data_IF_469006225992
#
_entry.id   IF_469006225992
#
_cell.length_a   1.000
_cell.length_b   1.000
_cell.length_c   1.000
_cell.angle_alpha   90.00
_cell.angle_beta   90.00
_cell.angle_gamma   90.00
#
_symmetry.space_group_name_H-M   'P 1'
#
loop_
_entity.id
_entity.type
_entity.pdbx_description
1 polymer ?
#
# COMPACT_ATOMS: atom_id res chain seq x y z
N UNK A 1 32.29 -10.70 -15.01
CA UNK A 1 32.65 -8.95 -14.04
C UNK A 1 30.95 -8.54 -14.11
N UNK A 2 30.21 -9.09 -12.95
CA UNK A 2 28.50 -8.51 -13.03
C UNK A 2 28.75 -7.02 -12.09
N UNK A 3 28.26 -6.28 -13.17
CA UNK A 3 28.22 -4.89 -12.82
C UNK A 3 26.75 -4.82 -12.50
N UNK A 4 26.67 -4.18 -11.34
CA UNK A 4 25.10 -3.69 -10.43
C UNK A 4 25.72 -2.27 -10.96
N UNK A 5 24.85 -1.44 -11.69
CA UNK A 5 24.66 -0.24 -12.02
C UNK A 5 23.34 0.11 -11.02
N UNK A 6 23.28 0.56 -9.94
CA UNK A 6 22.41 1.70 -9.22
C UNK A 6 22.35 2.91 -9.42
N UNK A 7 21.24 3.19 -10.38
CA UNK A 7 20.81 4.83 -10.58
C UNK A 7 20.45 5.26 -8.62
N UNK A 8 21.57 5.68 -8.08
CA UNK A 8 21.29 6.56 -6.72
C UNK A 8 21.65 7.80 -7.05
N UNK A 9 21.53 8.87 -6.57
CA UNK A 9 20.53 9.98 -5.53
C UNK A 9 20.11 11.45 -5.64
N UNK A 10 19.12 11.81 -4.68
CA UNK A 10 19.15 12.87 -3.25
C UNK A 10 17.71 13.00 -3.20
N UNK A 11 17.62 12.59 -1.69
CA UNK A 11 16.88 13.87 -1.28
C UNK A 11 17.84 14.44 -0.22
N UNK A 12 18.09 15.73 -0.07
CA UNK A 12 18.92 16.08 1.42
C UNK A 12 18.00 15.96 2.50
N UNK A 13 18.82 15.19 3.94
CA UNK A 13 18.72 15.58 4.90
C UNK A 13 18.48 16.84 5.58
N UNK A 14 17.55 17.44 6.10
CA UNK A 14 17.38 18.19 7.45
C UNK A 14 17.55 17.98 8.52
N UNK A 15 18.02 18.34 9.14
CA UNK A 15 17.96 17.47 10.37
C UNK A 15 18.09 19.16 11.39
N UNK A 16 16.76 19.06 12.24
CA UNK A 16 17.13 20.04 13.53
C UNK A 16 15.46 19.45 14.52
N UNK A 17 15.41 18.78 15.07
CA UNK A 17 15.48 19.71 16.40
C UNK A 17 15.19 18.86 18.04
N UNK A 18 15.94 19.30 18.44
CA UNK A 18 15.51 19.46 20.31
C UNK A 18 15.03 17.75 21.10
N UNK A 19 16.41 17.34 21.50
CA UNK A 19 15.49 16.83 23.01
C UNK A 19 15.14 17.75 23.74
N UNK A 20 14.30 17.25 25.04
CA UNK A 20 14.34 17.98 26.41
C UNK A 20 13.14 16.23 26.56
N UNK A 21 14.17 15.42 27.82
CA UNK A 21 14.82 16.17 29.19
C UNK A 21 13.72 16.68 30.19
N UNK A 22 13.45 15.75 30.55
CA UNK A 22 12.47 15.81 32.21
C UNK A 22 11.83 14.98 32.91
N UNK A 23 12.80 14.54 33.76
CA UNK A 23 11.87 13.81 34.88
C UNK A 23 10.28 13.93 35.71
N UNK A 24 10.71 12.45 36.43
CA UNK A 24 10.59 12.18 37.70
C UNK A 24 8.71 12.69 38.07
N UNK A 25 7.96 11.52 38.24
CA UNK A 25 7.36 11.48 40.02
C UNK A 25 6.29 10.37 39.95
N UNK A 26 6.79 9.09 40.48
CA UNK A 26 6.77 8.66 41.90
C UNK A 26 5.55 8.90 42.85
N UNK A 27 4.35 8.51 42.30
CA UNK A 27 3.18 8.55 44.02
C UNK A 27 2.33 7.32 44.00
N UNK A 28 2.94 6.26 44.48
CA UNK A 28 2.18 5.43 45.38
C UNK A 28 0.97 6.05 46.16
N UNK A 29 0.22 5.68 46.08
CA UNK A 29 -1.10 5.30 47.20
C UNK A 29 -2.57 4.69 46.30
N UNK A 30 -2.74 3.64 47.39
CA UNK A 30 -3.87 3.02 47.57
C UNK A 30 -4.40 2.32 48.03
N UNK A 31 -4.70 0.82 48.23
CA UNK A 31 -5.32 -0.23 48.76
C UNK A 31 -6.81 0.00 49.48
N UNK A 32 -7.52 -0.56 49.28
CA UNK A 32 -8.58 -0.52 50.06
C UNK A 32 -9.94 -1.59 49.24
N UNK A 33 -10.13 -2.64 49.62
CA UNK A 33 -10.77 -3.15 50.53
C UNK A 33 -12.45 -2.97 49.96
N UNK A 34 -13.52 -4.08 50.18
CA UNK A 34 -14.55 -4.93 50.00
C UNK A 34 -15.28 -5.50 48.97
N UNK A 35 -15.54 -6.86 49.42
CA UNK A 35 -16.36 -7.07 49.84
C UNK A 35 -17.38 -6.88 49.23
N UNK A 36 -17.94 -8.61 48.74
CA UNK A 36 -19.64 -8.65 48.77
C UNK A 36 -20.58 -8.02 48.20
N UNK A 37 -20.81 -8.57 47.03
CA UNK A 37 -22.96 -8.81 47.57
C UNK A 37 -23.17 -9.57 46.36
N UNK A 38 -24.17 -10.45 46.44
CA UNK A 38 -24.80 -11.37 45.27
C UNK A 38 -25.77 -10.25 45.66
N UNK A 39 -26.43 -10.56 43.80
CA UNK A 39 -28.19 -10.03 44.16
C UNK A 39 -28.62 -10.42 42.31
N UNK A 40 -28.59 -11.97 42.42
CA UNK A 40 -29.49 -12.26 41.29
C UNK A 40 -31.03 -11.67 41.73
N UNK A 41 -31.20 -10.54 40.49
CA UNK A 41 -32.78 -9.73 40.44
C UNK A 41 -33.30 -10.04 39.42
N UNK A 42 -34.00 -10.84 39.49
CA UNK A 42 -35.24 -10.84 38.42
C UNK A 42 -35.35 -10.59 37.00
N UNK A 43 -34.89 -11.83 36.34
CA UNK A 43 -35.54 -11.95 34.74
C UNK A 43 -36.83 -12.53 34.95
N UNK A 44 -37.71 -11.59 34.92
CA UNK A 44 -39.40 -11.34 34.71
C UNK A 44 -39.61 -9.87 33.54
N UNK A 45 -39.94 -10.40 32.56
CA UNK A 45 -40.49 -9.45 31.77
C UNK A 45 -39.76 -8.94 30.44
N UNK A 46 -39.64 -9.87 29.57
CA UNK A 46 -39.38 -9.19 28.17
C UNK A 46 -40.21 -9.88 27.36
N UNK A 47 -40.92 -9.86 27.02
CA UNK A 47 -42.23 -9.95 25.84
C UNK A 47 -43.22 -9.22 25.29
N UNK A 48 -42.87 -7.57 25.96
CA UNK A 48 -43.83 -6.71 25.39
C UNK A 48 -42.69 -5.33 24.25
N UNK A 49 -41.51 -5.94 24.12
CA UNK A 49 -41.13 -4.85 23.22
C UNK A 49 -40.54 -5.07 21.99
N UNK A 50 -41.36 -5.79 21.31
CA UNK A 50 -41.82 -6.19 19.92
C UNK A 50 -42.40 -5.93 19.02
N UNK A 51 -43.49 -5.03 19.78
CA UNK A 51 -44.51 -4.95 19.08
C UNK A 51 -44.25 -3.46 17.91
N UNK A 52 -43.48 -2.64 18.20
CA UNK A 52 -42.61 -1.65 17.90
C UNK A 52 -41.59 -1.41 16.61
N UNK A 53 -40.98 -2.99 16.46
CA UNK A 53 -39.66 -3.13 15.90
C UNK A 53 -40.36 -2.93 14.18
N UNK A 54 -40.87 -2.99 14.01
CA UNK A 54 -41.28 -3.16 12.60
C UNK A 54 -41.25 -2.11 11.71
N UNK A 55 -41.58 -0.83 12.30
CA UNK A 55 -41.45 0.36 11.74
C UNK A 55 -40.61 1.00 11.90
N UNK A 56 -39.51 1.44 12.81
CA UNK A 56 -38.37 1.09 13.19
C UNK A 56 -37.36 0.14 12.82
N UNK A 57 -37.87 -0.86 11.68
CA UNK A 57 -36.79 -1.99 11.45
C UNK A 57 -35.80 -1.08 9.90
N UNK A 58 -36.82 -0.61 9.12
CA UNK A 58 -36.41 -0.45 7.89
C UNK A 58 -35.54 0.47 7.88
N UNK A 59 -36.01 2.07 8.86
CA UNK A 59 -34.93 2.75 8.78
C UNK A 59 -33.49 2.77 9.49
N UNK A 60 -33.24 1.72 11.00
CA UNK A 60 -32.55 1.17 11.45
C UNK A 60 -31.25 0.20 9.97
N UNK A 61 -32.44 -0.37 9.26
CA UNK A 61 -31.30 -1.02 8.34
C UNK A 61 -30.96 -0.33 7.22
N UNK A 62 -31.54 0.76 6.78
CA UNK A 62 -31.18 1.85 6.12
C UNK A 62 -29.85 2.60 7.17
N UNK A 63 -29.76 3.05 8.25
CA UNK A 63 -29.10 4.00 9.03
C UNK A 63 -27.89 2.95 8.90
N UNK A 64 -27.76 1.87 9.01
CA UNK A 64 -26.85 0.33 9.15
C UNK A 64 -26.07 0.22 7.77
N UNK A 65 -27.24 0.24 7.05
CA UNK A 65 -26.88 -0.34 5.24
C UNK A 65 -26.19 0.52 4.09
N UNK A 66 -26.58 2.27 4.59
CA UNK A 66 -26.25 3.25 3.47
C UNK A 66 -24.18 3.11 4.24
N UNK A 67 -24.02 3.04 5.03
CA UNK A 67 -22.87 3.55 5.97
C UNK A 67 -21.66 2.52 5.42
N UNK A 68 -22.13 1.19 5.29
CA UNK A 68 -21.42 -0.26 5.05
C UNK A 68 -21.59 -0.53 3.49
N UNK A 69 -22.71 0.10 2.56
CA UNK A 69 -22.53 0.63 1.10
C UNK A 69 -21.34 1.14 0.60
N UNK A 70 -21.31 2.65 1.68
CA UNK A 70 -20.52 3.60 0.91
C UNK A 70 -19.27 2.76 1.49
N UNK A 71 -18.98 2.05 2.55
CA UNK A 71 -17.15 1.51 3.18
C UNK A 71 -17.19 0.61 1.85
N UNK A 72 -17.93 -0.06 1.77
CA UNK A 72 -17.73 -0.92 0.33
C UNK A 72 -17.51 -0.64 -0.96
N UNK A 73 -18.05 0.62 -1.18
CA UNK A 73 -17.85 1.17 -2.75
C UNK A 73 -16.60 1.50 -2.24
N UNK A 74 -15.87 2.54 -1.00
CA UNK A 74 -14.97 2.78 -1.33
C UNK A 74 -13.33 2.08 -1.02
N UNK A 75 -13.44 0.87 -0.65
CA UNK A 75 -12.75 -0.18 -0.68
C UNK A 75 -12.81 -0.62 -1.65
N UNK A 76 -13.84 -0.96 -2.90
CA UNK A 76 -14.49 -0.98 -4.29
C UNK A 76 -12.61 -0.31 -4.87
N UNK A 77 -13.58 0.76 -5.10
CA UNK A 77 -12.65 2.06 -5.53
C UNK A 77 -10.99 2.27 -5.52
N UNK A 78 -10.51 2.09 -4.19
CA UNK A 78 -9.30 1.64 -3.41
C UNK A 78 -8.65 0.73 -4.56
N UNK A 79 -9.25 -0.70 -4.41
CA UNK A 79 -9.08 -1.91 -4.90
C UNK A 79 -9.01 -1.94 -6.63
N UNK A 80 -9.59 -1.28 -7.01
CA UNK A 80 -9.35 -0.67 -8.32
C UNK A 80 -8.58 0.07 -8.85
N UNK A 81 -8.37 1.16 -8.08
CA UNK A 81 -7.35 2.44 -8.32
C UNK A 81 -5.92 1.26 -8.45
N UNK A 82 -5.78 0.50 -7.34
CA UNK A 82 -4.45 -0.46 -7.10
C UNK A 82 -4.09 -1.37 -8.01
N UNK A 83 -5.41 -2.00 -8.43
CA UNK A 83 -5.19 -3.02 -9.68
C UNK A 83 -4.55 -2.20 -10.97
N UNK A 84 -5.51 -0.94 -10.99
CA UNK A 84 -5.20 0.05 -12.52
C UNK A 84 -3.86 0.21 -12.25
N UNK A 85 -3.19 0.81 -11.10
CA UNK A 85 -1.75 0.98 -11.04
C UNK A 85 -0.54 0.04 -11.11
N UNK A 86 -1.04 -1.15 -10.90
CA UNK A 86 -0.24 -2.25 -10.83
C UNK A 86 -0.19 -2.71 -12.21
N UNK A 87 -1.12 -2.81 -12.98
CA UNK A 87 -1.34 -3.03 -14.65
C UNK A 87 -0.71 -1.59 -15.24
N UNK A 88 -0.96 -0.39 -15.27
CA UNK A 88 0.18 0.22 -15.55
C UNK A 88 2.01 0.01 -15.26
N UNK A 89 2.22 -0.27 -13.81
CA UNK A 89 3.70 -0.50 -13.78
C UNK A 89 4.13 -1.44 -14.06
N UNK A 90 3.27 -2.91 -14.58
CA UNK A 90 3.79 -3.72 -15.29
C UNK A 90 4.17 -3.88 -16.69
N UNK A 91 2.94 -2.63 -17.41
CA UNK A 91 3.30 -2.53 -18.78
C UNK A 91 4.80 -2.14 -18.17
N UNK A 92 4.76 -0.94 -17.74
CA UNK A 92 6.02 -0.15 -18.18
C UNK A 92 7.16 -1.07 -17.64
N UNK A 93 7.55 -2.01 -16.71
CA UNK A 93 8.05 -3.02 -16.69
C UNK A 93 8.41 -3.65 -17.77
N UNK A 94 7.76 -4.05 -18.48
CA UNK A 94 7.42 -4.85 -19.52
C UNK A 94 8.64 -3.96 -20.75
N UNK A 95 7.76 -3.19 -21.39
CA UNK A 95 8.67 -1.80 -22.04
C UNK A 95 9.98 -1.69 -21.40
N UNK A 96 10.60 -1.61 -20.18
CA UNK A 96 11.71 -1.26 -19.85
C UNK A 96 12.62 -2.42 -20.18
N UNK A 97 11.89 -3.55 -19.84
CA UNK A 97 12.59 -4.51 -20.08
C UNK A 97 13.39 -5.18 -21.34
N UNK A 98 12.13 -5.11 -22.76
CA UNK A 98 12.53 -4.90 -23.64
C UNK A 98 13.49 -3.93 -24.05
N UNK A 99 13.15 -2.77 -23.79
CA UNK A 99 14.44 -1.83 -24.43
C UNK A 99 15.93 -1.78 -24.02
N UNK A 100 15.46 -2.40 -22.69
CA UNK A 100 17.20 -2.82 -22.36
C UNK A 100 17.56 -4.35 -22.55
N UNK A 101 16.88 -5.15 -23.28
CA UNK A 101 17.12 -6.36 -23.76
C UNK A 101 17.88 -5.73 -25.04
N UNK A 102 17.17 -4.83 -25.85
CA UNK A 102 17.62 -4.39 -26.69
C UNK A 102 19.18 -3.13 -27.15
N UNK A 103 19.83 -3.02 -25.60
CA UNK A 103 20.59 -2.27 -25.80
C UNK A 103 20.08 -0.58 -26.03
N UNK A 104 18.29 -0.28 -25.90
CA UNK A 104 18.12 0.90 -26.20
C UNK A 104 17.71 1.88 -24.88
N UNK A 105 18.40 1.31 -23.89
CA UNK A 105 18.05 1.75 -22.52
C UNK A 105 19.58 2.71 -22.00
N UNK A 106 20.22 3.16 -22.89
CA UNK A 106 20.64 4.10 -22.71
C UNK A 106 20.58 5.50 -22.59
N UNK A 107 19.02 5.68 -23.55
CA UNK A 107 18.67 6.84 -23.12
C UNK A 107 17.78 7.05 -21.89
N UNK A 108 18.24 7.68 -20.75
CA UNK A 108 18.03 7.50 -19.37
C UNK A 108 16.21 8.43 -19.41
N UNK A 109 15.58 8.73 -20.59
CA UNK A 109 14.31 9.06 -20.59
C UNK A 109 13.13 8.32 -21.48
N UNK A 110 13.67 7.04 -21.22
CA UNK A 110 12.77 5.50 -21.98
C UNK A 110 11.55 6.30 -22.09
N UNK A 111 10.96 6.38 -23.23
CA UNK A 111 9.78 7.13 -23.44
C UNK A 111 8.67 5.70 -23.53
N UNK A 112 8.90 5.65 -22.17
CA UNK A 112 7.58 4.54 -21.41
C UNK A 112 6.64 4.53 -20.31
N UNK A 113 5.72 5.18 -20.46
CA UNK A 113 4.52 6.10 -19.59
C UNK A 113 4.96 4.91 -18.33
N UNK A 114 5.65 5.99 -16.99
CA UNK A 114 5.84 5.68 -16.40
C UNK A 114 4.93 6.20 -14.98
N UNK A 115 4.33 5.50 -14.20
CA UNK A 115 3.42 6.09 -13.32
C UNK A 115 4.02 7.16 -12.44
N UNK A 116 3.18 8.00 -11.93
CA UNK A 116 3.82 9.29 -11.26
C UNK A 116 4.26 8.80 -9.84
N UNK A 117 5.63 9.57 -9.75
CA UNK A 117 6.40 9.21 -8.27
C UNK A 117 6.60 7.83 -8.78
N UNK A 118 7.02 6.57 -9.64
CA UNK A 118 7.56 5.05 -9.64
C UNK A 118 8.93 5.64 -9.82
N UNK A 119 9.40 4.15 -9.07
CA UNK A 119 10.95 4.62 -9.05
C UNK A 119 11.24 2.81 -10.51
N UNK A 120 11.41 2.77 -11.38
CA UNK A 120 12.10 1.96 -12.38
C UNK A 120 13.63 1.53 -11.80
N UNK A 121 13.48 0.32 -12.11
CA UNK A 121 15.21 -0.47 -11.65
C UNK A 121 15.22 -1.17 -12.76
N UNK A 122 16.54 -1.77 -13.36
CA UNK A 122 16.92 -3.00 -14.48
C UNK A 122 17.83 -3.65 -13.63
N UNK A 123 17.52 -4.76 -13.81
CA UNK A 123 19.12 -5.40 -13.44
C UNK A 123 19.48 -6.01 -14.62
N UNK A 124 20.38 -6.75 -15.21
CA UNK A 124 20.84 -7.38 -16.36
C UNK A 124 22.06 -8.19 -16.19
N UNK A 125 21.46 -9.74 -15.74
CA UNK A 125 22.21 -11.01 -15.43
C UNK A 125 22.31 -12.53 -15.90
N UNK A 126 22.97 -12.78 -16.27
CA UNK A 126 23.03 -13.96 -17.33
C UNK A 126 22.06 -14.01 -18.72
N UNK A 127 22.44 -13.26 -19.66
CA UNK A 127 21.58 -13.10 -20.65
C UNK A 127 19.75 -12.82 -20.72
N UNK A 128 19.17 -12.10 -19.16
CA UNK A 128 18.38 -11.70 -18.71
C UNK A 128 18.28 -10.44 -18.50
N UNK A 129 17.38 -10.07 -19.03
CA UNK A 129 17.20 -8.08 -18.63
C UNK A 129 15.86 -8.56 -17.40
N UNK A 130 16.07 -8.07 -16.25
CA UNK A 130 14.93 -7.77 -15.26
C UNK A 130 14.38 -6.36 -14.76
N UNK A 131 13.65 -5.61 -15.61
CA UNK A 131 12.75 -4.29 -14.90
C UNK A 131 11.93 -4.59 -14.19
N UNK A 132 11.79 -3.80 -13.12
CA UNK A 132 11.15 -3.89 -12.00
C UNK A 132 10.79 -2.56 -11.84
N UNK A 133 9.38 -1.87 -11.65
CA UNK A 133 8.49 -0.87 -11.43
C UNK A 133 7.89 -0.96 -10.18
N UNK A 134 7.84 0.33 -9.15
CA UNK A 134 7.18 0.54 -7.94
C UNK A 134 6.58 1.93 -8.10
N UNK A 135 5.19 1.68 -7.88
CA UNK A 135 4.47 3.09 -7.88
C UNK A 135 3.99 3.18 -6.21
N UNK A 136 3.62 4.41 -5.65
CA UNK A 136 3.09 4.55 -4.94
C UNK A 136 1.45 5.03 -5.07
N UNK A 137 0.29 3.85 -4.67
CA UNK A 137 -1.11 4.18 -4.68
C UNK A 137 -1.38 5.01 -3.33
N UNK A 138 -2.33 6.11 -3.71
CA UNK A 138 -2.60 6.78 -2.78
C UNK A 138 -4.45 6.13 -2.15
N UNK A 139 -4.80 6.06 -1.55
CA UNK A 139 -6.01 5.43 -0.77
C UNK A 139 -6.71 6.64 -0.99
N UNK A 140 -7.75 6.70 -1.13
CA UNK A 140 -9.66 7.09 -1.03
C UNK A 140 -9.41 8.01 0.39
N UNK A 141 -8.55 9.22 0.83
CA UNK A 141 -8.73 9.73 2.31
C UNK A 141 -7.14 10.18 2.33
N UNK A 142 -6.48 11.15 1.88
CA UNK A 142 -5.13 11.63 2.40
C UNK A 142 -4.55 11.45 3.77
N UNK A 143 -5.18 10.66 4.80
CA UNK A 143 -4.48 10.30 5.75
C UNK A 143 -4.41 8.83 6.15
N UNK A 144 -4.90 8.37 4.71
CA UNK A 144 -4.34 6.72 4.96
C UNK A 144 -2.91 6.23 4.44
N UNK A 145 -2.41 5.34 5.33
CA UNK A 145 -0.56 5.07 4.84
C UNK A 145 -1.32 4.71 3.07
N UNK A 146 0.23 4.77 2.80
CA UNK A 146 0.33 4.94 1.23
C UNK A 146 0.22 3.26 0.71
N UNK A 147 0.09 2.85 0.15
CA UNK A 147 0.12 1.51 -0.36
C UNK A 147 1.25 1.54 -1.73
N UNK A 148 2.46 0.77 -1.47
CA UNK A 148 3.46 0.53 -2.72
C UNK A 148 2.98 -0.59 -3.50
N UNK A 149 2.49 -0.14 -4.85
CA UNK A 149 2.47 -1.82 -5.62
C UNK A 149 4.06 -1.84 -5.91
N UNK A 150 3.83 -3.46 -6.54
CA UNK A 150 5.48 -3.47 -7.11
C UNK A 150 5.15 -4.78 -8.68
N UNK A 151 5.75 -4.41 -9.62
CA UNK A 151 5.51 -4.83 -10.80
C UNK A 151 6.97 -5.75 -11.52
N UNK A 152 6.97 -6.88 -11.85
CA UNK A 152 8.55 -7.00 -12.25
C UNK A 152 8.09 -7.93 -13.68
N UNK A 153 9.07 -7.20 -14.03
CA UNK A 153 8.95 -8.38 -15.91
C UNK A 153 9.93 -8.69 -16.32
N UNK A 154 10.65 -9.61 -16.51
CA UNK A 154 11.99 -10.18 -17.22
C UNK A 154 11.62 -10.27 -19.01
N UNK A 155 12.73 -10.30 -19.58
CA UNK A 155 13.24 -10.32 -20.77
C UNK A 155 14.44 -10.74 -20.91
N UNK A 156 14.42 -12.03 -22.25
CA UNK A 156 15.66 -12.44 -22.54
C UNK A 156 16.79 -11.26 -23.15
N UNK A 157 18.16 -11.56 -23.00
CA UNK A 157 18.89 -10.53 -23.53
C UNK A 157 19.16 -10.42 -25.03
N UNK A 158 19.03 -10.29 -26.26
CA UNK A 158 19.34 -10.40 -27.36
C UNK A 158 20.81 -10.59 -27.84
N UNK A 159 20.75 -12.17 -28.21
CA UNK A 159 22.55 -12.24 -28.74
C UNK A 159 23.13 -11.38 -29.85
N UNK A 160 23.97 -10.99 -29.63
CA UNK A 160 24.50 -10.33 -30.66
C UNK A 160 25.22 -11.80 -31.45
N UNK A 161 24.78 -11.90 -32.71
CA UNK A 161 25.44 -12.67 -33.20
C UNK A 161 26.61 -11.71 -33.69
N UNK A 162 27.44 -12.02 -33.77
CA UNK A 162 29.36 -11.43 -34.18
C UNK A 162 29.15 -12.21 -35.25
N UNK A 163 28.98 -11.31 -36.34
CA UNK A 163 29.57 -11.77 -37.71
C UNK A 163 31.29 -11.89 -37.27
N UNK A 164 32.06 -12.99 -36.61
CA UNK A 164 33.25 -13.21 -36.39
C UNK A 164 33.61 -13.03 -38.07
N UNK A 165 33.92 -11.56 -38.11
CA UNK A 165 35.21 -11.66 -39.88
C UNK A 165 36.28 -12.82 -38.64
N UNK A 166 37.17 -13.61 -39.43
CA UNK A 166 37.83 -13.36 -41.33
C UNK A 166 36.84 -13.49 -41.94
#
# INVERSE_FOLDING_TARGET
MIGRRQAGRVPRSEVAERRSGGRRRFRLIGQVSGAGRNALRASGGGRALRAGAERGSFTAELAAGLPALLLLLLVGLTAVNAVSTRASCLHAAREAALAAARDEADNGDGGYATPPGAEVSVLIDGGRVRATVRAPVRTLGGRLPRITVVATAVAALEPRIGLGTP
#
